data_IF_778498296349
#
_entry.id   IF_778498296349
#
_cell.length_a   1.000
_cell.length_b   1.000
_cell.length_c   1.000
_cell.angle_alpha   90.00
_cell.angle_beta   90.00
_cell.angle_gamma   90.00
#
_symmetry.space_group_name_H-M   'P 1'
#
loop_
_entity.id
_entity.type
_entity.pdbx_description
1 polymer ?
#
# COMPACT_ATOMS: atom_id res chain seq x y z
N UNK A 1 4.45 -4.42 34.32
CA UNK A 1 3.85 -4.41 32.42
C UNK A 1 3.68 -5.37 31.65
N UNK A 2 2.31 -5.60 32.00
CA UNK A 2 2.20 -6.60 30.93
C UNK A 2 1.79 -6.40 29.35
N UNK A 3 3.11 -7.26 28.90
CA UNK A 3 2.79 -6.68 26.94
C UNK A 3 1.81 -7.37 26.59
N UNK A 4 0.45 -6.96 26.39
CA UNK A 4 -0.68 -7.94 26.02
C UNK A 4 -0.47 -8.37 24.33
N UNK A 5 -0.04 -9.07 23.61
CA UNK A 5 -0.22 -9.13 22.37
C UNK A 5 -0.93 -8.95 21.76
N UNK A 6 -2.42 -9.24 22.04
CA UNK A 6 -3.74 -9.02 21.39
C UNK A 6 -3.65 -7.04 21.23
N UNK A 7 -3.00 -6.38 22.37
CA UNK A 7 -3.08 -5.06 21.88
C UNK A 7 -2.60 -4.62 20.76
N UNK A 8 -1.32 -5.36 20.23
CA UNK A 8 -0.25 -4.83 19.48
C UNK A 8 -0.86 -5.41 17.78
N UNK A 9 -1.64 -6.60 17.73
CA UNK A 9 -1.90 -7.36 16.75
C UNK A 9 -3.33 -6.97 16.44
N UNK A 10 -3.98 -6.15 17.30
CA UNK A 10 -5.47 -4.91 16.93
C UNK A 10 -5.10 -3.86 16.36
N UNK A 11 -4.24 -3.33 16.88
CA UNK A 11 -3.39 -2.17 15.85
C UNK A 11 -2.87 -2.07 14.68
N UNK A 12 -1.79 -3.10 14.81
CA UNK A 12 -1.44 -3.29 13.64
C UNK A 12 -1.57 -3.72 12.77
N UNK A 13 -2.21 -4.96 12.78
CA UNK A 13 -3.10 -5.45 11.54
C UNK A 13 -4.66 -4.93 11.88
N UNK A 14 -5.43 -4.84 12.72
CA UNK A 14 -6.88 -4.54 12.52
C UNK A 14 -7.54 -3.48 11.90
N UNK A 15 -5.95 -2.01 12.17
CA UNK A 15 -6.27 -0.35 11.83
C UNK A 15 -5.17 -0.04 10.83
N UNK A 16 -3.81 -0.10 11.47
CA UNK A 16 -2.93 0.10 10.03
C UNK A 16 -2.98 -0.88 8.78
N UNK A 17 -2.93 -2.04 9.08
CA UNK A 17 -2.83 -3.09 7.92
C UNK A 17 -3.87 -3.15 7.10
N UNK A 18 -5.23 -2.56 7.57
CA UNK A 18 -6.49 -2.21 7.16
C UNK A 18 -6.43 -1.43 6.26
N UNK A 19 -6.08 0.42 6.34
CA UNK A 19 -5.82 1.20 5.45
C UNK A 19 -4.03 0.79 4.62
N UNK A 20 -3.46 0.26 4.98
CA UNK A 20 -2.37 -0.20 3.87
C UNK A 20 -3.27 -1.61 2.59
N UNK A 21 -4.13 -2.41 3.19
CA UNK A 21 -4.78 -3.32 2.54
C UNK A 21 -5.40 -2.12 1.55
N UNK A 22 -6.40 -1.59 2.24
CA UNK A 22 -7.23 -0.36 1.28
C UNK A 22 -6.28 0.53 0.28
N UNK A 23 -5.31 0.87 0.59
CA UNK A 23 -4.18 1.59 -0.47
C UNK A 23 -3.82 1.08 -1.81
N UNK A 24 -3.06 -0.29 -1.48
CA UNK A 24 -3.25 -1.03 -2.25
C UNK A 24 -4.54 -1.34 -3.41
N UNK A 25 -5.68 -2.05 -2.83
CA UNK A 25 -6.85 -2.01 -3.60
C UNK A 25 -7.01 -0.90 -4.29
N UNK A 26 -7.19 0.39 -3.41
CA UNK A 26 -7.48 1.76 -4.47
C UNK A 26 -6.70 2.00 -5.57
N UNK A 27 -5.52 1.47 -5.26
CA UNK A 27 -4.10 1.65 -6.50
C UNK A 27 -4.51 0.75 -7.75
N UNK A 28 -4.92 -0.44 -7.24
CA UNK A 28 -5.30 -1.72 -8.31
C UNK A 28 -6.62 -1.18 -9.51
N UNK A 29 -8.08 -0.46 -8.43
CA UNK A 29 -8.60 -0.41 -8.91
C UNK A 29 -8.52 1.04 -10.33
N UNK A 30 -7.43 2.03 -9.53
CA UNK A 30 -7.37 3.17 -10.72
C UNK A 30 -6.81 2.97 -11.74
N UNK A 31 -5.76 1.96 -11.85
CA UNK A 31 -5.05 1.52 -13.05
C UNK A 31 -6.16 0.57 -13.60
N UNK A 32 -6.79 0.15 -13.38
CA UNK A 32 -7.73 -0.65 -13.94
C UNK A 32 -8.74 -0.20 -14.56
N UNK A 33 -9.07 0.95 -13.78
CA UNK A 33 -10.28 1.93 -14.70
C UNK A 33 -9.54 2.77 -15.37
N UNK A 34 -8.49 3.52 -15.06
CA UNK A 34 -7.62 4.42 -16.19
C UNK A 34 -7.23 3.48 -17.74
N UNK A 35 -7.51 2.03 -17.50
CA UNK A 35 -7.12 1.32 -18.81
C UNK A 35 -8.53 0.64 -19.25
N UNK A 36 -9.91 1.22 -18.50
CA UNK A 36 -11.17 0.53 -19.41
C UNK A 36 -11.73 -0.39 -18.63
N UNK A 37 -11.00 -0.97 -17.70
CA UNK A 37 -11.92 -1.83 -16.61
C UNK A 37 -12.17 -1.18 -15.60
N UNK A 38 -13.48 -0.57 -15.53
CA UNK A 38 -14.14 -0.16 -13.98
C UNK A 38 -14.20 -0.99 -12.78
N UNK A 39 -14.20 -0.74 -12.07
CA UNK A 39 -14.62 -1.69 -10.42
C UNK A 39 -15.48 -2.46 -10.48
N UNK A 40 -17.10 -1.58 -11.21
CA UNK A 40 -17.73 -2.66 -11.04
C UNK A 40 -18.06 -4.13 -12.36
N UNK A 41 -17.12 -3.27 -13.51
CA UNK A 41 -16.83 -4.73 -14.46
C UNK A 41 -16.30 -5.23 -14.36
N UNK A 42 -15.04 -5.16 -13.35
CA UNK A 42 -14.24 -6.39 -12.58
C UNK A 42 -14.78 -7.51 -11.87
N UNK A 43 -16.18 -7.17 -11.51
CA UNK A 43 -16.72 -8.15 -10.55
C UNK A 43 -17.04 -9.36 -11.63
N UNK A 44 -16.70 -10.70 -11.11
CA UNK A 44 -17.34 -11.72 -11.54
C UNK A 44 -16.76 -12.32 -13.22
N UNK A 45 -15.56 -11.65 -13.66
CA UNK A 45 -15.04 -11.70 -14.88
C UNK A 45 -13.53 -12.03 -14.91
N UNK A 46 -13.21 -12.90 -14.17
CA UNK A 46 -11.83 -13.82 -13.52
C UNK A 46 -11.98 -15.42 -14.01
N UNK A 47 -13.04 -16.19 -14.36
CA UNK A 47 -13.08 -16.91 -15.07
C UNK A 47 -12.62 -16.36 -16.97
N UNK A 48 -13.24 -15.37 -17.16
CA UNK A 48 -12.71 -14.89 -18.52
C UNK A 48 -11.56 -14.39 -18.81
N UNK A 49 -11.15 -13.79 -17.93
CA UNK A 49 -9.75 -13.34 -17.56
C UNK A 49 -8.44 -14.43 -17.65
N UNK A 50 -8.69 -14.88 -17.14
CA UNK A 50 -7.70 -16.23 -16.97
C UNK A 50 -7.49 -17.08 -18.26
N UNK A 51 -8.90 -17.66 -19.01
CA UNK A 51 -9.13 -18.11 -20.00
C UNK A 51 -8.42 -17.54 -21.04
N UNK A 52 -7.02 -18.14 -21.16
CA UNK A 52 -6.61 -17.83 -22.54
C UNK A 52 -7.11 -18.09 -23.86
N UNK A 53 -8.42 -18.45 -24.24
CA UNK A 53 -9.16 -19.07 -25.62
C UNK A 53 -9.86 -17.78 -26.18
N UNK A 54 -10.61 -16.89 -24.89
CA UNK A 54 -10.76 -15.63 -25.05
C UNK A 54 -9.91 -15.00 -26.01
N UNK A 55 -9.89 -14.01 -26.59
CA UNK A 55 -8.94 -12.49 -27.22
C UNK A 55 -9.63 -11.53 -27.55
N UNK A 56 -10.60 -11.44 -27.38
CA UNK A 56 -11.78 -10.67 -27.64
C UNK A 56 -12.61 -9.98 -26.56
N UNK A 57 -12.09 -10.07 -25.08
CA UNK A 57 -12.64 -9.34 -23.84
C UNK A 57 -13.07 -8.02 -23.70
N UNK A 58 -14.13 -7.75 -23.80
CA UNK A 58 -14.51 -6.41 -23.90
C UNK A 58 -14.32 -5.50 -22.54
N UNK A 59 -13.52 -4.50 -22.50
CA UNK A 59 -13.61 -3.47 -21.78
C UNK A 59 -14.75 -2.96 -21.49
N UNK A 60 -14.80 -1.94 -20.01
CA UNK A 60 -16.18 -1.04 -20.73
C UNK A 60 -16.33 0.30 -21.23
N UNK A 61 -15.05 0.51 -21.86
CA UNK A 61 -15.23 1.45 -22.95
C UNK A 61 -15.67 0.81 -24.36
N UNK A 62 -15.73 -0.77 -24.71
CA UNK A 62 -16.22 -1.23 -25.49
C UNK A 62 -14.92 -1.95 -26.54
N UNK A 63 -13.63 -1.66 -26.26
CA UNK A 63 -12.17 -2.23 -26.76
C UNK A 63 -11.94 -3.71 -26.38
N UNK A 64 -11.52 -4.50 -27.32
CA UNK A 64 -11.62 -6.21 -27.43
C UNK A 64 -9.87 -6.21 -26.47
N UNK A 65 -10.09 -6.84 -25.77
CA UNK A 65 -8.50 -7.15 -25.20
C UNK A 65 -7.83 -8.78 -25.14
N UNK A 66 -6.68 -8.71 -25.92
CA UNK A 66 -5.73 -10.14 -25.95
C UNK A 66 -5.76 -11.00 -24.76
N UNK A 67 -5.55 -12.14 -24.50
CA UNK A 67 -5.03 -12.51 -23.38
C UNK A 67 -3.58 -12.02 -22.94
N UNK A 68 -2.53 -11.89 -23.91
CA UNK A 68 -1.44 -11.51 -23.61
C UNK A 68 -1.64 -9.93 -22.98
N UNK A 69 -2.15 -9.09 -23.76
CA UNK A 69 -2.30 -7.70 -22.91
C UNK A 69 -3.31 -7.35 -21.89
N UNK A 70 -4.32 -8.25 -20.84
CA UNK A 70 -5.02 -8.46 -19.98
C UNK A 70 -3.63 -8.70 -19.08
N UNK A 71 -2.85 -10.05 -19.19
CA UNK A 71 -1.84 -10.26 -18.46
C UNK A 71 -1.24 -9.43 -17.96
N UNK A 72 -0.96 -8.30 -19.06
CA UNK A 72 0.38 -7.52 -18.30
C UNK A 72 -0.04 -6.12 -17.90
N UNK A 73 -1.36 -5.98 -18.30
CA UNK A 73 -1.86 -4.96 -17.10
C UNK A 73 -2.34 -5.84 -15.82
N UNK A 74 -2.93 -6.67 -15.69
CA UNK A 74 -2.16 -7.34 -14.73
C UNK A 74 -1.38 -7.74 -13.63
N UNK A 75 -0.05 -7.96 -14.26
CA UNK A 75 1.03 -7.80 -13.75
C UNK A 75 1.76 -6.45 -13.66
N UNK A 76 1.16 -5.13 -14.16
CA UNK A 76 1.26 -4.01 -13.76
C UNK A 76 0.67 -3.86 -12.71
N UNK A 77 -0.55 -3.88 -12.72
CA UNK A 77 -1.13 -3.76 -11.12
C UNK A 77 -0.46 -4.35 -9.98
N UNK A 78 -0.25 -5.84 -9.94
CA UNK A 78 0.38 -6.16 -9.13
C UNK A 78 1.59 -5.34 -8.50
N UNK A 79 2.57 -5.11 -9.78
CA UNK A 79 3.79 -3.92 -9.11
C UNK A 79 3.36 -2.88 -8.66
N UNK A 80 2.29 -1.80 -9.13
CA UNK A 80 1.82 -1.01 -8.23
C UNK A 80 1.16 -1.39 -6.88
N UNK A 81 0.69 -2.88 -7.14
CA UNK A 81 -0.18 -2.94 -5.51
C UNK A 81 1.34 -2.91 -4.45
N UNK A 82 2.35 -3.68 -5.33
CA UNK A 82 3.54 -3.77 -4.24
C UNK A 82 4.42 -2.41 -3.88
N UNK A 83 4.65 -1.65 -4.84
CA UNK A 83 4.93 0.22 -5.07
C UNK A 83 3.81 0.68 -3.78
N UNK A 84 2.72 0.87 -3.82
CA UNK A 84 1.58 1.08 -2.91
C UNK A 84 2.15 0.61 -1.51
N UNK A 85 2.32 -0.45 -1.30
CA UNK A 85 2.69 -0.93 0.38
C UNK A 85 4.09 -0.34 0.79
N UNK A 86 4.98 -0.21 -0.44
CA UNK A 86 6.68 0.50 0.33
C UNK A 86 6.24 1.85 1.01
N UNK A 87 5.08 2.99 -0.52
CA UNK A 87 5.24 3.96 0.08
C UNK A 87 4.21 3.62 1.39
N UNK A 88 3.18 3.61 1.67
CA UNK A 88 2.33 3.06 2.86
C UNK A 88 3.33 2.85 4.27
N UNK A 89 4.90 1.82 3.62
CA UNK A 89 5.27 1.27 4.87
C UNK A 89 6.52 2.87 5.42
N UNK A 90 6.10 4.31 4.37
CA UNK A 90 7.13 4.99 4.38
C UNK A 90 6.50 5.49 5.69
N UNK A 91 5.17 5.44 5.88
CA UNK A 91 4.35 6.25 7.30
C UNK A 91 4.36 5.20 8.60
N UNK A 92 4.61 4.06 8.13
CA UNK A 92 4.47 3.08 9.46
C UNK A 92 5.80 2.86 9.65
N UNK A 93 7.05 2.95 9.08
CA UNK A 93 8.08 2.95 9.71
C UNK A 93 8.03 4.15 10.90
N UNK A 94 8.22 5.06 10.39
CA UNK A 94 8.42 6.42 10.90
C UNK A 94 7.12 6.63 12.14
N UNK A 95 5.78 5.93 11.77
CA UNK A 95 5.13 5.94 12.85
C UNK A 95 5.65 4.87 14.24
N UNK A 96 6.01 4.03 13.75
CA UNK A 96 6.55 3.22 14.64
C UNK A 96 7.73 3.22 15.34
N UNK A 97 8.32 4.53 14.97
CA UNK A 97 9.64 4.72 15.76
C UNK A 97 9.43 4.80 17.15
N UNK A 98 8.34 5.87 17.16
CA UNK A 98 7.66 6.34 18.59
C UNK A 98 6.29 6.29 19.03
N UNK A 99 5.86 5.47 20.45
CA UNK A 99 4.91 5.29 20.97
C UNK A 99 4.56 6.14 21.61
N UNK A 100 4.77 7.43 22.23
CA UNK A 100 3.72 8.15 22.88
C UNK A 100 3.92 9.58 22.52
N UNK A 101 5.63 10.25 22.45
CA UNK A 101 6.07 11.45 21.89
C UNK A 101 5.73 11.16 20.45
N UNK A 102 5.63 12.71 20.25
CA UNK A 102 5.18 13.43 18.80
C UNK A 102 6.63 13.44 18.01
N UNK A 103 6.48 12.98 16.33
CA UNK A 103 7.66 12.80 16.00
C UNK A 103 8.28 14.22 15.67
N UNK A 104 7.72 15.45 15.45
CA UNK A 104 8.01 16.59 15.40
C UNK A 104 9.18 16.74 17.17
N UNK A 105 8.88 16.32 18.38
CA UNK A 105 9.52 16.93 19.07
C UNK A 105 10.93 15.93 19.12
N UNK A 106 10.49 14.49 18.59
CA UNK A 106 11.49 13.42 18.75
C UNK A 106 12.85 14.10 17.76
N UNK A 107 12.18 14.05 16.39
CA UNK A 107 12.98 14.17 15.08
C UNK A 107 13.79 12.79 14.67
N UNK A 108 14.40 13.41 13.10
CA UNK A 108 14.75 11.81 12.80
C UNK A 108 16.24 11.82 12.61
N UNK A 109 16.57 11.69 14.05
CA UNK A 109 17.83 11.05 14.21
C UNK A 109 18.47 9.91 13.77
N UNK A 110 17.88 8.96 13.88
CA UNK A 110 18.28 7.58 13.85
C UNK A 110 18.91 7.56 12.33
N UNK A 111 19.99 7.32 11.98
CA UNK A 111 20.48 7.33 10.25
C UNK A 111 19.94 5.72 9.74
N UNK A 112 20.08 4.88 10.66
CA UNK A 112 20.08 3.64 10.10
C UNK A 112 18.45 3.61 9.69
N UNK A 113 17.79 4.17 10.09
CA UNK A 113 15.85 3.78 9.75
C UNK A 113 16.20 5.07 8.32
N UNK A 114 16.54 6.39 7.94
CA UNK A 114 16.70 6.72 7.14
C UNK A 114 17.23 6.39 6.03
N UNK A 115 18.08 5.66 6.34
CA UNK A 115 19.02 4.74 5.20
C UNK A 115 17.91 3.74 4.98
N UNK A 116 17.19 2.91 5.68
CA UNK A 116 16.50 1.63 5.48
C UNK A 116 15.45 2.43 4.36
N UNK A 117 14.85 3.47 4.74
CA UNK A 117 13.66 3.97 4.06
C UNK A 117 14.20 4.35 2.42
N UNK A 118 15.35 4.86 1.96
CA UNK A 118 15.89 5.19 1.09
C UNK A 118 16.41 4.04 0.05
N UNK A 119 16.70 3.02 1.25
CA UNK A 119 17.14 1.77 0.90
C UNK A 119 15.95 0.60 -0.13
N UNK A 120 14.82 1.39 0.67
CA UNK A 120 13.31 0.49 0.43
C UNK A 120 12.54 0.89 -1.28
N UNK A 121 12.98 2.31 -0.84
CA UNK A 121 12.88 3.00 -2.37
C UNK A 121 13.39 2.73 -3.23
N UNK A 122 14.75 2.37 -3.35
CA UNK A 122 15.46 2.36 -4.20
C UNK A 122 15.49 0.88 -4.77
N UNK A 123 15.42 0.02 -3.67
CA UNK A 123 14.97 -1.71 -3.97
C UNK A 123 13.56 -1.68 -4.94
N UNK A 124 12.53 -0.89 -4.66
CA UNK A 124 11.05 -1.45 -5.28
C UNK A 124 11.20 -0.16 -6.89
N UNK A 125 12.14 0.79 -6.55
CA UNK A 125 12.56 1.45 -8.28
C UNK A 125 13.01 0.70 -8.54
N UNK A 126 14.38 -0.45 -8.38
CA UNK A 126 15.32 -1.02 -9.10
C UNK A 126 14.54 -2.05 -9.37
N UNK A 127 13.34 -2.90 -8.72
CA UNK A 127 12.51 -3.81 -9.07
C UNK A 127 12.03 -3.82 -10.24
N UNK A 128 11.03 -2.22 -10.33
CA UNK A 128 9.97 -1.75 -11.29
C UNK A 128 10.35 -1.64 -12.79
N UNK A 129 11.50 -1.58 -12.67
CA UNK A 129 12.70 -0.37 -13.78
C UNK A 129 13.47 -1.28 -14.43
N UNK A 130 14.13 -2.03 -13.52
CA UNK A 130 15.07 -3.13 -13.92
C UNK A 130 14.89 -4.10 -15.30
N UNK A 131 15.29 -3.83 -16.53
CA UNK A 131 15.30 -4.89 -17.57
C UNK A 131 15.12 -6.40 -17.35
N UNK A 132 14.11 -7.28 -17.28
CA UNK A 132 14.69 -8.48 -17.07
C UNK A 132 13.96 -9.22 -15.94
N UNK A 133 12.83 -8.23 -15.29
CA UNK A 133 12.20 -8.37 -14.18
C UNK A 133 10.45 -8.94 -14.22
N UNK A 134 10.34 -8.49 -15.74
CA UNK A 134 9.30 -8.55 -16.37
C UNK A 134 9.37 -10.18 -16.42
N UNK A 135 10.05 -11.19 -16.68
CA UNK A 135 10.36 -12.55 -17.29
C UNK A 135 10.94 -13.16 -15.87
N UNK A 136 11.22 -12.66 -14.67
CA UNK A 136 11.65 -13.39 -13.44
C UNK A 136 10.67 -13.10 -12.56
N UNK A 137 9.99 -11.52 -11.97
CA UNK A 137 9.43 -11.65 -11.26
C UNK A 137 7.85 -11.35 -11.69
N UNK A 138 8.00 -11.10 -12.93
CA UNK A 138 6.62 -10.49 -13.82
C UNK A 138 6.14 -9.15 -13.19
N UNK A 139 7.80 -8.30 -12.80
CA UNK A 139 7.11 -6.85 -12.90
C UNK A 139 7.06 -6.09 -13.86
N UNK A 140 5.95 -5.18 -14.40
CA UNK A 140 6.25 -4.75 -15.29
C UNK A 140 6.60 -2.94 -15.19
N UNK A 141 7.04 -2.40 -15.86
CA UNK A 141 7.62 -0.33 -15.76
C UNK A 141 6.12 -0.15 -15.41
N UNK A 142 6.11 0.58 -14.31
CA UNK A 142 5.26 1.73 -13.79
C UNK A 142 5.54 2.91 -14.53
N UNK A 143 4.39 3.74 -14.73
CA UNK A 143 4.23 5.52 -15.24
C UNK A 143 4.51 6.28 -13.65
N UNK A 144 5.47 7.15 -13.55
CA UNK A 144 5.27 7.73 -12.44
C UNK A 144 4.19 8.00 -11.93
N UNK A 145 3.07 8.56 -12.18
CA UNK A 145 1.73 8.83 -11.85
C UNK A 145 0.82 7.43 -10.82
N UNK A 146 1.54 6.79 -11.38
CA UNK A 146 1.23 5.63 -10.77
C UNK A 146 1.60 5.52 -8.65
N UNK A 147 2.38 6.35 -8.82
CA UNK A 147 3.08 5.90 -7.89
C UNK A 147 1.92 6.92 -6.29
N UNK A 148 1.58 8.07 -6.83
CA UNK A 148 0.85 9.31 -6.32
C UNK A 148 -0.60 8.69 -5.82
N UNK A 149 -1.13 7.98 -6.19
CA UNK A 149 -2.90 6.67 -5.47
C UNK A 149 -2.33 6.81 -3.70
N UNK A 150 -1.40 6.13 -3.64
CA UNK A 150 -0.79 5.89 -2.46
C UNK A 150 -0.73 6.68 -1.52
N UNK A 151 0.11 7.68 -2.07
CA UNK A 151 0.34 9.06 -1.03
C UNK A 151 -0.62 9.68 0.33
N UNK A 152 -2.06 9.76 -0.02
CA UNK A 152 -3.37 9.97 0.48
C UNK A 152 -3.10 9.26 1.09
N UNK A 153 -3.29 7.98 1.11
CA UNK A 153 -3.15 6.90 2.60
C UNK A 153 -1.83 6.86 3.56
N UNK A 154 -0.91 7.01 2.97
CA UNK A 154 0.57 7.62 3.92
C UNK A 154 0.06 8.68 4.34
N UNK A 155 -0.46 9.48 4.36
CA UNK A 155 -0.78 10.38 5.06
C UNK A 155 -2.02 10.46 6.18
N UNK A 156 -3.08 9.42 5.41
CA UNK A 156 -4.25 9.21 7.10
C UNK A 156 -3.45 8.46 7.86
N UNK A 157 -1.94 7.54 7.41
CA UNK A 157 -1.87 6.49 8.49
C UNK A 157 -1.17 7.77 9.53
N UNK A 158 -0.36 8.66 9.03
CA UNK A 158 0.34 9.54 9.72
C UNK A 158 -0.48 10.41 10.57
N UNK A 159 -1.43 11.14 10.20
CA UNK A 159 -2.20 11.72 10.51
C UNK A 159 -3.01 10.99 11.63
N UNK A 160 -3.65 9.77 11.52
CA UNK A 160 -4.36 8.87 12.21
C UNK A 160 -3.40 8.25 13.12
N UNK A 161 -2.35 8.29 13.42
CA UNK A 161 -1.18 8.09 14.29
C UNK A 161 -1.22 9.00 15.31
N UNK A 162 -0.64 10.29 15.08
CA UNK A 162 -0.10 11.51 15.62
C UNK A 162 -1.42 12.18 16.41
N UNK A 163 -2.54 11.81 15.80
CA UNK A 163 -4.06 11.83 16.69
C UNK A 163 -4.29 11.09 17.65
N UNK A 164 -4.01 9.86 17.31
CA UNK A 164 -3.91 9.06 18.66
C UNK A 164 -2.37 9.59 19.81
N UNK A 165 -1.82 9.36 19.36
CA UNK A 165 -0.56 9.37 20.25
C UNK A 165 -1.22 11.26 21.20
N UNK A 166 -1.77 12.52 20.56
CA UNK A 166 -1.73 13.49 21.30
C UNK A 166 -3.39 13.32 22.12
N UNK A 167 -4.07 12.14 21.94
CA UNK A 167 -5.07 11.90 22.67
C UNK A 167 -4.53 11.38 24.05
N UNK A 168 -3.51 10.10 23.84
CA UNK A 168 -2.63 10.04 24.54
C UNK A 168 -1.78 10.16 25.94
N UNK A 169 -1.55 11.74 25.04
CA UNK A 169 -0.76 12.74 26.07
C UNK A 169 -1.46 13.50 27.01
N UNK A 170 -2.52 13.83 26.10
CA UNK A 170 -3.93 14.23 27.11
C UNK A 170 -4.49 14.33 28.39
N UNK A 171 -4.86 12.78 28.04
CA UNK A 171 -5.37 11.78 29.12
C UNK A 171 -4.83 10.54 29.57
N UNK A 172 -3.62 10.60 30.17
CA UNK A 172 -2.76 9.61 30.86
C UNK A 172 -4.17 8.44 31.90
N UNK A 173 -4.47 7.43 31.50
CA UNK A 173 -5.12 6.56 32.27
C UNK A 173 -6.61 6.30 31.47
N UNK A 174 -6.75 7.23 30.43
CA UNK A 174 -8.17 6.78 30.01
C UNK A 174 -8.07 5.66 28.39
N UNK A 175 -9.15 4.90 28.44
CA UNK A 175 -9.87 3.55 27.78
C UNK A 175 -8.84 4.19 26.48
N UNK A 176 -8.30 4.65 25.44
CA UNK A 176 -7.64 4.32 24.59
C UNK A 176 -6.00 4.34 24.91
N UNK A 177 -5.47 4.40 25.91
CA UNK A 177 -4.56 3.84 26.97
C UNK A 177 -4.15 2.12 27.09
N UNK A 178 -5.81 2.30 27.53
CA UNK A 178 -5.92 0.58 27.81
C UNK A 178 -5.90 -0.26 26.63
N UNK A 179 -6.55 0.37 25.52
CA UNK A 179 -6.60 -0.23 24.25
C UNK A 179 -5.49 -1.00 23.53
N UNK A 180 -4.95 1.06 22.92
CA UNK A 180 -3.94 0.96 22.14
C UNK A 180 -2.60 1.52 22.73
N UNK A 181 -1.87 0.91 24.19
CA UNK A 181 -0.63 1.49 24.25
C UNK A 181 -0.26 0.09 24.11
N UNK A 182 1.25 -0.32 24.08
CA UNK A 182 1.91 -1.72 24.00
C UNK A 182 3.37 -1.42 23.94
#
# INVERSE_FOLDING_TARGET
>A
MRFSMHRLISMAYGQIGMIQAAAGFFVYFVIMAENGFLPLHLFGIRKQWDSKAINDLRDSYGQEWTYRDRKTLEFTCHTAFFVSIVIVQWADLIVCKTRRNSIIHQGMRNWALNFGLIFETALAAFLSYTPGMDKGLRMFPLKFVWWLPALPFMFAIFIYDETRRFYLRRNPGGWLEQETYY
#
